data_IF_680873738282
#
_entry.id   IF_680873738282
#
_cell.length_a   1.000
_cell.length_b   1.000
_cell.length_c   1.000
_cell.angle_alpha   90.00
_cell.angle_beta   90.00
_cell.angle_gamma   90.00
#
_symmetry.space_group_name_H-M   'P 1'
#
loop_
_entity.id
_entity.type
_entity.pdbx_description
1 polymer ?
#
# COMPACT_ATOMS: atom_id res chain seq x y z
N UNK A 1 11.88 -12.70 -4.23
CA UNK A 1 11.14 -11.55 -4.94
C UNK A 1 11.75 -10.19 -4.61
N UNK A 2 11.96 -9.64 -5.61
CA UNK A 2 12.67 -7.81 -4.93
C UNK A 2 11.32 -6.57 -5.11
N UNK A 3 11.29 -5.78 -3.81
CA UNK A 3 10.26 -4.92 -4.14
C UNK A 3 10.36 -3.53 -4.86
N UNK A 4 10.96 -3.61 -5.63
CA UNK A 4 11.69 -2.63 -6.14
C UNK A 4 10.59 -1.27 -6.15
N UNK A 5 10.64 0.15 -6.80
CA UNK A 5 9.47 1.36 -7.51
C UNK A 5 8.79 0.90 -8.12
N UNK A 6 9.63 -0.26 -9.31
CA UNK A 6 8.17 -0.55 -10.05
C UNK A 6 7.39 -1.28 -9.77
N UNK A 7 7.72 -2.54 -8.94
CA UNK A 7 6.51 -3.17 -8.28
C UNK A 7 5.78 -2.15 -7.38
N UNK A 8 6.17 -1.26 -6.45
CA UNK A 8 5.06 -0.56 -5.91
C UNK A 8 4.08 0.03 -6.54
N UNK A 9 4.40 0.76 -8.07
CA UNK A 9 4.28 1.31 -8.91
C UNK A 9 2.46 0.55 -9.75
N UNK A 10 3.57 -0.55 -10.11
CA UNK A 10 2.39 -1.75 -10.69
C UNK A 10 1.33 -2.01 -9.12
N UNK A 11 1.60 -2.34 -8.33
CA UNK A 11 0.46 -2.56 -7.08
C UNK A 11 -0.36 -1.97 -6.84
N UNK A 12 0.26 -0.38 -6.44
CA UNK A 12 -0.82 0.93 -6.64
C UNK A 12 -2.20 0.80 -7.61
N UNK A 13 -1.55 0.70 -8.65
CA UNK A 13 -2.05 0.62 -10.07
C UNK A 13 -3.19 -0.77 -9.85
N UNK A 14 -2.95 -1.84 -9.48
CA UNK A 14 -3.46 -2.89 -9.53
C UNK A 14 -4.47 -2.89 -8.65
N UNK A 15 -4.31 -2.43 -7.50
CA UNK A 15 -4.93 -2.16 -5.83
C UNK A 15 -6.35 -1.09 -6.34
N UNK A 16 -6.11 -0.08 -7.38
CA UNK A 16 -6.56 1.30 -7.48
C UNK A 16 -6.37 1.79 -6.28
N UNK A 17 -5.36 2.56 -5.63
CA UNK A 17 -4.31 3.17 -4.32
C UNK A 17 -3.59 4.07 -4.02
N UNK A 18 -3.66 4.86 -3.66
CA UNK A 18 -2.70 5.54 -3.55
C UNK A 18 -1.25 4.42 -2.68
N UNK A 19 -0.05 5.33 -2.83
CA UNK A 19 0.93 4.45 -2.17
C UNK A 19 0.74 5.35 -0.65
N UNK A 20 0.25 6.27 -0.12
CA UNK A 20 -0.17 6.66 1.25
C UNK A 20 -1.32 5.75 1.90
N UNK A 21 -2.25 5.20 1.22
CA UNK A 21 -3.36 3.83 1.51
C UNK A 21 -2.49 3.07 1.57
N UNK A 22 -1.63 2.90 1.17
CA UNK A 22 -0.99 0.82 0.88
C UNK A 22 -0.83 0.30 2.69
N UNK A 23 -1.29 1.59 3.40
CA UNK A 23 -1.44 0.57 4.65
C UNK A 23 -2.72 -0.04 5.05
N UNK A 24 -4.07 0.87 4.44
CA UNK A 24 -5.17 0.59 4.54
C UNK A 24 -5.59 -0.84 4.37
N UNK A 25 -4.89 -1.12 3.02
CA UNK A 25 -4.53 -2.46 2.48
C UNK A 25 -4.45 -3.63 3.39
N UNK A 26 -3.43 -3.72 4.24
CA UNK A 26 -2.88 -4.30 4.90
C UNK A 26 -3.39 -4.55 6.53
N UNK A 27 -4.25 -3.11 7.06
CA UNK A 27 -4.84 -3.01 8.20
C UNK A 27 -5.28 -4.80 8.55
N UNK A 28 -5.90 -5.19 7.92
CA UNK A 28 -7.11 -6.27 8.15
C UNK A 28 -6.57 -7.93 7.97
N UNK A 29 -5.15 -7.60 7.61
CA UNK A 29 -4.33 -8.75 7.19
C UNK A 29 -4.39 -8.91 5.59
N UNK A 30 -3.83 -9.99 5.23
CA UNK A 30 -4.03 -9.87 3.56
C UNK A 30 -4.98 -10.56 3.00
N UNK A 31 -5.86 -9.87 2.62
CA UNK A 31 -6.71 -10.70 1.39
C UNK A 31 -6.16 -11.88 0.20
N UNK A 32 -6.75 -12.39 -0.32
CA UNK A 32 -6.60 -13.18 -1.30
C UNK A 32 -6.53 -12.29 -3.08
N UNK A 33 -7.09 -11.21 -2.71
CA UNK A 33 -7.03 -10.12 -3.87
C UNK A 33 -5.65 -9.16 -3.78
N UNK A 34 -5.25 -8.54 -2.59
CA UNK A 34 -4.11 -8.46 -2.06
C UNK A 34 -2.55 -9.12 -2.24
N UNK A 35 -3.10 -10.27 -1.58
CA UNK A 35 -2.15 -11.77 -2.30
C UNK A 35 -1.84 -11.72 -3.72
N UNK A 36 -2.90 -12.02 -4.44
CA UNK A 36 -2.55 -12.30 -5.77
C UNK A 36 -1.68 -10.78 -7.10
N UNK A 37 -2.42 -9.54 -6.26
CA UNK A 37 -1.64 -8.33 -6.94
C UNK A 37 -0.17 -8.07 -6.53
N UNK A 38 -0.01 -8.77 -5.13
CA UNK A 38 1.45 -8.61 -4.45
C UNK A 38 2.63 -10.13 -5.72
N UNK A 39 1.82 -11.13 -6.43
CA UNK A 39 2.52 -11.80 -7.03
C UNK A 39 3.01 -11.30 -8.20
N UNK A 40 1.55 -10.87 -8.69
CA UNK A 40 1.44 -10.49 -9.80
C UNK A 40 2.65 -9.10 -10.39
N UNK A 41 2.47 -8.03 -9.56
CA UNK A 41 3.08 -7.21 -9.73
C UNK A 41 5.13 -7.01 -9.59
N UNK A 42 5.17 -7.94 -8.84
CA UNK A 42 5.92 -8.81 -8.41
C UNK A 42 6.67 -9.51 -9.26
N UNK A 43 6.26 -10.42 -10.27
CA UNK A 43 6.54 -11.04 -11.19
C UNK A 43 6.33 -9.70 -12.97
N UNK A 44 5.46 -8.70 -12.66
CA UNK A 44 5.70 -8.27 -13.62
C UNK A 44 6.45 -7.07 -13.92
N UNK A 45 6.93 -6.59 -12.55
CA UNK A 45 7.95 -5.73 -12.39
C UNK A 45 9.66 -6.32 -12.37
N UNK A 46 9.42 -7.47 -12.39
CA UNK A 46 10.74 -8.30 -12.34
C UNK A 46 10.97 -8.35 -14.25
N UNK A 47 10.13 -8.70 -14.78
CA UNK A 47 9.81 -9.25 -16.23
C UNK A 47 10.07 -8.11 -17.10
N UNK A 48 9.53 -7.07 -16.40
CA UNK A 48 9.59 -5.71 -17.00
C UNK A 48 11.04 -5.22 -17.08
N UNK A 49 11.76 -5.08 -15.69
CA UNK A 49 12.99 -4.55 -15.38
C UNK A 49 14.49 -5.91 -16.11
N UNK A 50 13.66 -6.61 -16.67
CA UNK A 50 14.85 -7.75 -17.39
C UNK A 50 14.64 -7.92 -18.80
N UNK A 51 14.08 -7.35 -18.95
CA UNK A 51 13.32 -7.20 -20.31
C UNK A 51 12.56 -8.48 -21.27
N UNK A 52 12.32 -9.40 -20.06
CA UNK A 52 11.49 -10.85 -20.17
C UNK A 52 10.09 -10.16 -21.12
N UNK A 53 9.57 -11.29 -21.78
CA UNK A 53 8.26 -11.06 -22.53
C UNK A 53 7.18 -11.40 -20.94
N UNK A 54 6.09 -10.89 -21.25
CA UNK A 54 5.30 -10.79 -20.10
C UNK A 54 3.72 -11.33 -21.30
N UNK A 55 3.42 -12.95 -20.61
CA UNK A 55 2.57 -13.93 -21.35
C UNK A 55 1.11 -14.70 -19.94
N UNK A 56 1.42 -13.41 -19.22
CA UNK A 56 0.09 -13.60 -17.91
C UNK A 56 -0.07 -12.60 -17.34
N UNK A 57 -1.19 -12.39 -16.86
CA UNK A 57 -2.21 -12.01 -16.06
C UNK A 57 -2.75 -12.08 -14.78
N UNK A 58 -3.75 -11.40 -14.16
CA UNK A 58 -3.79 -11.73 -12.87
C UNK A 58 -4.29 -12.63 -12.75
N UNK A 59 -5.26 -13.51 -13.60
CA UNK A 59 -6.34 -14.69 -13.52
C UNK A 59 -5.32 -15.69 -13.70
N UNK A 60 -3.84 -15.52 -14.42
CA UNK A 60 -3.14 -16.83 -14.50
C UNK A 60 -2.40 -16.75 -13.21
N UNK A 61 -2.20 -16.12 -13.09
CA UNK A 61 -1.17 -16.04 -11.22
C UNK A 61 -2.04 -16.34 -10.68
N UNK A 62 -3.44 -16.17 -10.57
CA UNK A 62 -4.48 -16.54 -9.49
C UNK A 62 -4.69 -18.44 -9.56
N UNK A 63 -4.36 -18.52 -10.60
CA UNK A 63 -4.61 -20.19 -11.06
C UNK A 63 -3.31 -20.36 -10.53
N UNK A 64 -1.63 -20.10 -10.44
CA UNK A 64 -0.89 -20.58 -9.80
C UNK A 64 -0.39 -20.82 -8.52
N UNK A 65 -1.14 -19.98 -7.59
CA UNK A 65 -1.52 -19.85 -6.72
C UNK A 65 -2.39 -21.13 -5.51
N UNK A 66 -3.12 -21.40 -6.50
CA UNK A 66 -4.02 -22.89 -6.06
C UNK A 66 -2.93 -23.93 -5.65
N UNK A 67 -1.73 -23.62 -5.81
CA UNK A 67 -0.72 -24.77 -5.56
C UNK A 67 0.45 -24.14 -4.58
N UNK A 68 0.00 -22.98 -3.92
CA UNK A 68 0.73 -22.04 -3.24
C UNK A 68 0.49 -22.72 -1.65
N UNK A 69 1.44 -23.32 -0.88
CA UNK A 69 1.58 -23.55 0.54
C UNK A 69 1.02 -22.29 1.36
N UNK A 70 0.76 -22.55 2.74
CA UNK A 70 0.60 -21.24 3.46
C UNK A 70 2.18 -20.98 3.77
N UNK A 71 3.24 -21.47 3.98
CA UNK A 71 4.49 -21.35 4.35
C UNK A 71 4.93 -20.50 3.01
N UNK A 72 4.83 -20.42 1.98
CA UNK A 72 5.22 -19.68 0.39
C UNK A 72 4.64 -18.41 0.52
N UNK A 73 3.29 -18.80 0.95
CA UNK A 73 2.31 -17.80 1.44
C UNK A 73 2.96 -16.32 2.37
N UNK A 74 3.42 -17.12 3.39
CA UNK A 74 3.66 -16.33 4.51
C UNK A 74 5.63 -15.81 4.33
N UNK A 75 5.76 -16.15 3.41
CA UNK A 75 7.47 -16.16 3.41
C UNK A 75 7.35 -14.42 2.51
N UNK A 76 6.32 -14.92 1.43
CA UNK A 76 5.90 -13.63 0.36
C UNK A 76 5.75 -12.21 1.02
N UNK A 77 4.58 -12.29 2.17
CA UNK A 77 3.92 -11.73 2.92
C UNK A 77 5.38 -10.99 3.68
N UNK A 78 5.75 -11.74 4.63
CA UNK A 78 7.48 -10.86 5.58
C UNK A 78 8.16 -10.60 4.68
N UNK A 79 8.36 -11.05 3.50
CA UNK A 79 9.18 -10.79 2.65
C UNK A 79 9.04 -8.68 2.05
N UNK A 80 7.86 -9.00 1.83
CA UNK A 80 6.96 -7.40 1.74
C UNK A 80 7.33 -6.59 2.55
N UNK A 81 7.35 -6.88 3.82
CA UNK A 81 6.67 -5.75 4.85
C UNK A 81 8.31 -5.74 5.57
N UNK A 82 9.44 -6.65 5.14
CA UNK A 82 10.78 -6.07 5.28
C UNK A 82 11.55 -5.07 4.15
N UNK A 83 10.29 -4.94 3.11
CA UNK A 83 11.04 -3.65 1.54
C UNK A 83 11.05 -2.02 2.56
N UNK A 84 11.79 -1.37 1.99
CA UNK A 84 12.13 0.24 2.45
C UNK A 84 10.82 0.82 2.70
N UNK A 85 9.94 0.22 1.92
CA UNK A 85 8.70 1.34 1.39
C UNK A 85 7.16 0.75 3.17
N UNK A 86 7.62 -0.12 3.67
CA UNK A 86 6.73 -0.43 4.71
C UNK A 86 7.54 -0.65 5.34
N UNK A 87 8.60 -0.60 5.79
CA UNK A 87 9.48 -0.74 6.77
C UNK A 87 10.24 0.63 7.03
N UNK A 88 9.66 1.95 6.52
CA UNK A 88 10.35 3.21 7.25
C UNK A 88 8.98 3.67 7.30
N UNK A 89 8.54 4.32 8.33
CA UNK A 89 7.26 5.29 8.19
C UNK A 89 6.81 5.42 7.09
N UNK A 90 5.57 5.06 6.35
CA UNK A 90 5.38 5.55 5.47
C UNK A 90 4.89 7.50 5.49
N UNK A 91 6.13 8.21 5.31
CA UNK A 91 6.34 9.41 5.45
C UNK A 91 7.25 9.57 4.33
N UNK A 92 7.30 9.60 2.92
CA UNK A 92 8.22 10.23 2.22
C UNK A 92 8.89 11.20 2.24
N UNK A 93 9.02 11.67 3.43
CA UNK A 93 9.68 13.07 3.73
C UNK A 93 8.90 14.26 3.77
N UNK A 94 7.39 14.14 3.09
CA UNK A 94 6.46 14.70 3.34
C UNK A 94 5.60 15.15 4.43
N UNK A 95 5.79 15.73 5.27
CA UNK A 95 4.41 16.16 6.32
C UNK A 95 3.17 16.79 5.58
N UNK A 96 1.98 15.77 5.79
CA UNK A 96 0.51 15.86 5.29
C UNK A 96 0.49 17.28 6.37
N UNK A 97 0.57 18.41 6.21
CA UNK A 97 -0.23 19.32 7.09
C UNK A 97 -1.85 18.77 7.30
N UNK A 98 -2.29 18.43 8.54
CA UNK A 98 -3.79 18.06 8.53
C UNK A 98 -4.19 19.11 8.74
N UNK A 99 -5.06 19.50 7.71
CA UNK A 99 -5.96 20.96 7.75
C UNK A 99 -7.21 20.55 9.04
N UNK A 100 -6.52 21.16 10.06
CA UNK A 100 -7.44 21.11 11.53
C UNK A 100 -9.12 21.20 10.98
N UNK A 101 -9.97 20.46 11.13
CA UNK A 101 -11.27 20.96 11.46
C UNK A 101 -10.99 22.43 12.61
N UNK A 102 -10.62 23.43 12.08
CA UNK A 102 -11.18 24.44 13.31
C UNK A 102 -12.91 25.06 13.06
N UNK A 103 -13.11 23.77 14.27
CA UNK A 103 -14.44 24.29 15.14
C UNK A 103 -14.00 25.37 15.55
N UNK A 104 -14.10 26.79 15.26
CA UNK A 104 -14.28 27.83 15.87
C UNK A 104 -15.60 28.20 16.21
N UNK A 105 -16.51 27.37 17.63
CA UNK A 105 -17.53 27.18 18.43
C UNK A 105 -16.80 28.25 19.40
N UNK A 106 -16.90 29.90 19.89
CA UNK A 106 -17.10 30.20 21.12
C UNK A 106 -15.94 31.34 20.86
N UNK A 107 -16.54 32.75 21.18
CA UNK A 107 -15.79 33.68 22.25
C UNK A 107 -17.45 34.62 22.53
N UNK A 108 -17.28 33.42 23.66
CA UNK A 108 -18.46 34.73 24.82
C UNK A 108 -17.61 35.46 25.51
N UNK A 109 -17.50 36.39 25.25
CA UNK A 109 -16.53 37.84 26.04
C UNK A 109 -17.65 38.92 26.68
N UNK A 110 -17.63 38.17 28.24
CA UNK A 110 -18.71 38.86 29.02
C UNK A 110 -17.91 40.37 29.44
N UNK A 111 -18.20 41.11 28.98
CA UNK A 111 -18.09 42.68 30.26
C UNK A 111 -18.91 43.76 30.09
N UNK A 112 -19.45 43.82 31.28
CA UNK A 112 -20.28 44.77 32.12
C UNK A 112 -19.24 45.50 32.77
N UNK A 113 -18.81 47.10 33.41
CA UNK A 113 -20.36 47.76 33.60
C UNK A 113 -19.84 49.34 33.52
N UNK A 114 -21.12 50.23 33.51
CA UNK A 114 -20.90 51.48 34.17
C UNK A 114 -21.37 52.75 33.00
N UNK A 115 -22.44 53.35 32.43
CA UNK A 115 -22.93 54.45 32.20
C UNK A 115 -24.26 54.46 32.14
#
# INVERSE_FOLDING_TARGET
>A
MHFSMNFWAEFTDVMGVSLEQIGEVFENGVSFKSLRAIIYSGLLANDMENDNAVDYNLYKVGQWMDEFTSDQINDVVNTMMQSRILGNDINMGIERNTIAKDKDDQESGNDQPAG
#
